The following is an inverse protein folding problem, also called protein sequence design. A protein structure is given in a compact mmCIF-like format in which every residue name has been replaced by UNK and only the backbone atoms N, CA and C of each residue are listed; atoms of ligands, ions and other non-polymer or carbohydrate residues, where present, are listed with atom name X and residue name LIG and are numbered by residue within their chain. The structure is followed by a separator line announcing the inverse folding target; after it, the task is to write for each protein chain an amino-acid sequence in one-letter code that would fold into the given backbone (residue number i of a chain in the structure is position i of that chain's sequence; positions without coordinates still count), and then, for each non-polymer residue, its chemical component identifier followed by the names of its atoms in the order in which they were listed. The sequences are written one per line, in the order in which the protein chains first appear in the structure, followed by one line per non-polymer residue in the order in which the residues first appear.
data_IF_940098056424
#
_entry.id   IF_940098056424
#
_cell.length_a   1.000
_cell.length_b   1.000
_cell.length_c   1.000
_cell.angle_alpha   90.00
_cell.angle_beta   90.00
_cell.angle_gamma   90.00
#
_symmetry.space_group_name_H-M   'P 1'
#
loop_
_entity.id
_entity.type
_entity.pdbx_description
1 polymer ?
#
# COMPACT_ATOMS: atom_id res chain seq x y z
N UNK A 1 -25.00 -4.21 2.27
CA UNK A 1 -25.34 -2.12 2.79
C UNK A 1 -25.83 -1.50 1.82
N UNK A 2 -26.35 -0.83 1.89
CA UNK A 2 -27.10 0.15 0.95
C UNK A 2 -26.19 1.64 0.73
N UNK A 3 -26.12 2.01 -0.60
CA UNK A 3 -25.57 2.69 -1.46
C UNK A 3 -25.29 4.14 -0.47
N UNK A 4 -26.46 4.61 0.65
CA UNK A 4 -26.51 5.61 0.97
C UNK A 4 -25.84 5.69 2.58
N UNK A 5 -25.60 4.53 3.33
CA UNK A 5 -24.63 4.26 4.44
C UNK A 5 -23.36 4.19 4.05
N UNK A 6 -22.80 3.50 2.76
CA UNK A 6 -21.41 4.10 2.18
C UNK A 6 -20.83 5.52 2.54
N UNK A 7 -22.25 6.02 1.51
CA UNK A 7 -21.45 7.56 1.49
C UNK A 7 -21.37 8.24 2.51
N UNK A 8 -22.39 7.89 3.64
CA UNK A 8 -22.40 8.60 4.84
C UNK A 8 -20.95 7.87 5.38
N UNK A 9 -20.68 6.95 5.64
CA UNK A 9 -19.46 6.19 6.23
C UNK A 9 -18.64 7.03 5.80
N UNK A 10 -18.12 7.23 4.38
CA UNK A 10 -17.05 7.68 3.87
C UNK A 10 -17.06 9.13 4.44
N UNK A 11 -18.21 10.22 4.12
CA UNK A 11 -18.09 11.41 4.77
C UNK A 11 -17.59 11.70 6.17
N UNK A 12 -17.94 10.56 7.31
CA UNK A 12 -17.50 10.59 8.58
C UNK A 12 -16.15 10.47 8.89
N UNK A 13 -16.16 9.37 7.87
CA UNK A 13 -14.49 8.57 7.80
C UNK A 13 -13.28 9.70 7.62
N UNK A 14 -13.33 10.51 6.11
CA UNK A 14 -13.16 11.83 5.28
C UNK A 14 -13.25 12.87 7.19
N UNK A 15 -14.05 13.60 7.32
CA UNK A 15 -13.92 14.38 8.39
C UNK A 15 -13.46 13.60 9.78
N UNK A 16 -13.38 12.32 10.19
CA UNK A 16 -12.15 11.57 11.23
C UNK A 16 -10.86 11.66 10.65
N UNK A 17 -10.71 11.75 9.79
CA UNK A 17 -9.21 11.60 9.30
C UNK A 17 -8.41 13.35 9.54
N UNK A 18 -8.94 14.13 8.74
CA UNK A 18 -8.82 15.50 8.83
C UNK A 18 -8.86 16.11 10.19
N UNK A 19 -10.05 15.60 11.14
CA UNK A 19 -9.94 15.92 12.71
C UNK A 19 -8.57 15.63 13.06
N UNK A 20 -7.87 14.25 12.82
CA UNK A 20 -6.92 13.67 13.59
C UNK A 20 -6.06 14.06 13.55
N UNK A 21 -5.63 14.29 11.59
CA UNK A 21 -4.57 15.13 11.25
C UNK A 21 -3.92 16.28 11.72
N UNK A 22 -5.08 16.95 12.22
CA UNK A 22 -4.86 18.27 12.93
C UNK A 22 -4.57 18.66 14.36
N UNK A 23 -5.13 17.39 15.11
CA UNK A 23 -4.97 17.37 16.71
C UNK A 23 -3.49 16.52 16.65
N UNK A 24 -3.65 15.25 16.06
CA UNK A 24 -2.11 14.62 16.54
C UNK A 24 -1.08 15.50 16.57
N UNK A 25 0.24 15.49 17.66
CA UNK A 25 1.48 16.01 18.07
C UNK A 25 2.22 15.54 16.66
N UNK A 26 3.00 15.97 16.20
CA UNK A 26 4.29 15.95 15.55
C UNK A 26 5.09 15.10 16.23
N UNK A 27 5.45 14.07 15.93
CA UNK A 27 6.26 12.92 16.69
C UNK A 27 7.62 12.70 15.84
N UNK A 28 8.52 12.48 16.86
CA UNK A 28 10.16 12.17 16.54
C UNK A 28 10.26 12.25 14.82
N UNK A 29 10.07 11.17 14.55
CA UNK A 29 10.06 10.46 12.91
C UNK A 29 9.51 11.40 12.20
N UNK A 30 8.71 12.45 12.12
CA UNK A 30 7.90 13.28 11.31
C UNK A 30 8.73 14.20 11.14
N UNK A 31 9.07 15.20 12.61
CA UNK A 31 9.94 15.83 12.63
C UNK A 31 11.49 16.07 11.94
N UNK A 32 12.03 14.71 11.93
CA UNK A 32 13.05 14.32 11.16
C UNK A 32 12.99 14.45 10.05
N UNK A 33 11.98 13.82 9.26
CA UNK A 33 11.43 13.57 7.53
C UNK A 33 11.13 15.17 7.36
N UNK A 34 10.29 15.82 8.52
CA UNK A 34 9.75 17.51 7.54
C UNK A 34 11.54 18.35 7.94
N UNK A 35 12.38 18.02 8.99
CA UNK A 35 13.57 19.12 8.89
C UNK A 35 14.93 19.40 8.55
N UNK A 36 15.12 17.63 8.35
CA UNK A 36 16.37 16.98 8.08
C UNK A 36 16.42 16.26 6.73
N UNK A 37 15.42 15.33 6.25
CA UNK A 37 15.43 14.44 5.40
C UNK A 37 15.57 15.11 3.64
N UNK A 38 16.41 15.06 2.99
CA UNK A 38 16.37 15.22 1.76
C UNK A 38 15.27 13.73 -0.12
N UNK A 39 14.68 12.87 1.20
CA UNK A 39 13.79 11.94 0.39
C UNK A 39 12.50 12.72 -0.31
N UNK A 40 12.25 11.53 -1.06
CA UNK A 40 10.63 12.33 -1.91
C UNK A 40 9.83 12.48 -0.16
N UNK A 41 9.61 12.08 0.61
CA UNK A 41 8.67 12.26 1.52
C UNK A 41 8.52 14.16 1.83
N UNK A 42 10.44 14.37 2.27
CA UNK A 42 10.66 15.45 2.90
C UNK A 42 9.66 16.88 1.06
N UNK A 43 10.30 15.96 0.29
CA UNK A 43 9.32 17.28 -0.89
C UNK A 43 7.41 17.27 -0.76
N UNK A 44 7.31 15.86 -0.33
CA UNK A 44 5.63 16.36 -0.15
C UNK A 44 5.08 16.90 0.61
N UNK A 45 6.31 16.73 2.17
CA UNK A 45 5.67 17.80 3.29
C UNK A 45 5.72 18.81 3.12
N UNK A 46 6.69 19.35 2.01
CA UNK A 46 6.43 20.67 2.12
C UNK A 46 5.00 21.71 0.93
N UNK A 47 4.57 20.49 -0.18
CA UNK A 47 3.64 20.88 -1.43
C UNK A 47 2.63 21.62 -0.12
N UNK A 48 1.87 21.94 1.00
CA UNK A 48 0.89 22.52 1.03
C UNK A 48 1.27 22.86 2.54
N UNK A 49 2.87 23.81 2.28
CA UNK A 49 3.14 24.75 3.15
C UNK A 49 2.26 26.03 3.23
N UNK A 50 2.05 26.45 4.60
CA UNK A 50 1.49 27.63 4.96
C UNK A 50 -0.31 28.07 3.83
N UNK A 51 -0.98 26.61 3.90
CA UNK A 51 -2.04 26.66 3.51
C UNK A 51 -3.12 26.93 4.50
N UNK A 52 -3.03 26.03 5.37
CA UNK A 52 -3.58 26.49 6.99
C UNK A 52 -3.11 26.80 8.44
N UNK A 53 -1.50 26.79 7.86
CA UNK A 53 -1.12 27.54 9.26
C UNK A 53 -0.54 26.62 10.51
N UNK A 54 -1.19 25.31 10.01
CA UNK A 54 -1.50 24.24 11.43
C UNK A 54 -0.63 23.19 11.12
N UNK A 55 -0.65 22.04 11.78
CA UNK A 55 -0.31 20.79 11.58
C UNK A 55 -0.92 19.56 10.20
N UNK A 56 -1.60 20.19 9.60
CA UNK A 56 -2.33 19.21 8.42
C UNK A 56 -1.35 20.09 7.47
N UNK A 57 -0.90 21.34 7.72
CA UNK A 57 -0.11 21.43 6.06
C UNK A 57 0.94 20.40 5.76
N UNK A 58 1.69 20.17 6.43
CA UNK A 58 2.65 18.99 6.19
C UNK A 58 1.96 17.85 5.76
N UNK A 59 1.06 17.05 6.55
CA UNK A 59 0.20 15.90 6.57
C UNK A 59 -0.37 15.81 5.77
N UNK A 60 -1.33 17.38 4.84
CA UNK A 60 -1.92 17.05 3.74
C UNK A 60 -2.53 16.29 2.60
N UNK A 61 -1.08 16.26 2.45
CA UNK A 61 -0.50 15.36 1.10
C UNK A 61 -0.72 13.67 1.17
N UNK A 62 -0.47 13.17 2.43
CA UNK A 62 -0.91 12.24 3.05
C UNK A 62 -2.14 11.38 3.01
N UNK A 63 -2.76 12.47 3.29
CA UNK A 63 -4.52 12.26 3.94
C UNK A 63 -5.13 12.48 2.94
N UNK A 64 -4.45 13.61 1.85
CA UNK A 64 -5.61 13.18 0.69
C UNK A 64 -4.86 12.30 -0.23
N UNK A 65 -3.71 11.32 0.10
CA UNK A 65 -3.36 9.99 -0.86
C UNK A 65 -3.96 8.71 -0.28
N UNK A 66 -4.32 9.06 1.11
CA UNK A 66 -4.74 8.56 1.87
C UNK A 66 -6.51 8.31 1.20
N UNK A 67 -7.16 9.11 0.87
CA UNK A 67 -8.31 9.16 0.48
C UNK A 67 -8.64 8.67 -1.01
N UNK A 68 -7.59 8.72 -1.58
CA UNK A 68 -7.33 8.54 -2.92
C UNK A 68 -7.54 6.55 -3.10
N UNK A 69 -6.50 6.27 -2.02
CA UNK A 69 -6.22 4.72 -1.39
C UNK A 69 -7.79 4.02 -1.52
N UNK A 70 -8.93 4.69 -0.69
CA UNK A 70 -9.83 4.44 -0.53
C UNK A 70 -10.71 4.15 -1.78
N UNK A 71 -10.36 4.85 -2.65
CA UNK A 71 -11.20 5.47 -3.91
C UNK A 71 -10.76 4.53 -4.93
N UNK A 72 -9.30 3.98 -4.82
CA UNK A 72 -8.64 3.25 -5.60
C UNK A 72 -8.96 1.63 -5.22
N UNK A 73 -8.73 1.33 -4.02
CA UNK A 73 -9.34 -0.37 -3.19
C UNK A 73 -11.02 -0.07 -3.90
N UNK A 74 -11.77 0.69 -3.69
CA UNK A 74 -13.20 1.03 -4.20
C UNK A 74 -13.17 0.31 -5.63
N UNK A 75 -12.72 1.03 -6.43
CA UNK A 75 -12.50 0.84 -7.93
C UNK A 75 -11.97 -0.60 -8.33
N UNK A 76 -10.91 -1.14 -7.29
CA UNK A 76 -10.43 -2.22 -7.53
C UNK A 76 -11.32 -3.16 -6.82
N UNK A 77 -11.92 -3.40 -5.56
CA UNK A 77 -12.82 -4.60 -5.62
C UNK A 77 -13.91 -4.28 -5.98
N UNK A 78 -14.57 -3.78 -7.20
CA UNK A 78 -15.70 -3.84 -7.98
C UNK A 78 -15.16 -4.73 -9.26
N UNK A 79 -14.16 -5.22 -9.32
CA UNK A 79 -13.50 -5.66 -10.22
C UNK A 79 -13.59 -7.56 -10.07
N UNK A 80 -13.19 -7.72 -8.33
CA UNK A 80 -12.96 -8.61 -7.39
C UNK A 80 -14.37 -9.52 -7.19
N UNK A 81 -15.27 -8.52 -6.83
CA UNK A 81 -16.99 -9.19 -6.21
C UNK A 81 -17.60 -8.40 -7.57
N UNK A 82 -18.36 -9.90 -7.65
CA UNK A 82 -20.06 -9.45 -8.60
C UNK A 82 -21.19 -8.49 -8.17
N UNK A 83 -21.04 -8.73 -6.59
CA UNK A 83 -21.84 -7.88 -6.19
C UNK A 83 -21.59 -6.42 -5.33
N UNK A 84 -22.21 -5.28 -6.04
CA UNK A 84 -21.26 -3.92 -5.45
C UNK A 84 -21.58 -4.40 -3.82
N UNK A 85 -22.34 -4.10 -2.99
CA UNK A 85 -22.89 -4.68 -1.51
C UNK A 85 -21.39 -5.09 -0.99
N UNK A 86 -21.04 -6.38 -1.44
CA UNK A 86 -19.88 -7.03 -1.16
C UNK A 86 -18.35 -5.60 -1.19
N UNK A 87 -18.51 -5.23 -2.73
CA UNK A 87 -17.56 -3.81 -2.59
C UNK A 87 -17.56 -2.50 -1.67
N UNK A 88 -18.88 -2.34 -1.16
CA UNK A 88 -18.62 -1.36 -0.64
C UNK A 88 -18.52 -2.14 1.03
N UNK A 89 -18.78 -3.22 1.37
CA UNK A 89 -18.25 -3.79 2.77
C UNK A 89 -17.15 -3.89 2.83
N UNK A 90 -16.54 -4.48 1.88
CA UNK A 90 -14.89 -4.63 1.67
C UNK A 90 -13.97 -3.09 1.49
N UNK A 91 -14.66 -2.10 1.25
CA UNK A 91 -13.98 -1.16 1.09
C UNK A 91 -13.94 -0.25 2.54
N UNK A 92 -15.18 -0.63 3.29
CA UNK A 92 -15.29 -0.14 4.65
C UNK A 92 -14.25 -0.86 5.27
N UNK A 93 -14.21 -2.58 5.29
CA UNK A 93 -12.83 -2.91 6.23
C UNK A 93 -11.52 -2.48 5.69
N UNK A 94 -11.57 -2.11 4.68
CA UNK A 94 -10.41 -1.42 4.48
C UNK A 94 -9.56 -0.37 4.81
N UNK A 95 -11.17 0.47 4.87
CA UNK A 95 -11.12 2.07 5.49
C UNK A 95 -10.59 1.91 6.76
N UNK A 96 -11.18 0.99 7.85
CA UNK A 96 -10.92 0.98 9.36
C UNK A 96 -9.88 -0.05 9.59
N UNK A 97 -8.76 -0.29 8.64
CA UNK A 97 -7.43 -0.74 9.37
C UNK A 97 -6.69 0.34 9.95
N UNK A 98 -6.53 -0.35 11.01
CA UNK A 98 -5.25 0.46 11.76
C UNK A 98 -4.15 0.89 10.79
N UNK A 99 -3.79 0.08 9.82
CA UNK A 99 -2.57 0.53 9.21
C UNK A 99 -3.02 1.31 8.35
N UNK A 100 -3.81 1.17 7.66
CA UNK A 100 -4.14 2.30 7.02
C UNK A 100 -5.13 3.51 7.43
N UNK A 101 -5.42 3.64 8.11
CA UNK A 101 -5.56 4.61 9.09
C UNK A 101 -4.28 5.79 9.25
N UNK A 102 -3.38 4.65 9.70
CA UNK A 102 -2.09 5.26 10.46
C UNK A 102 -1.40 6.08 9.35
N UNK A 103 -1.40 4.92 8.32
CA UNK A 103 -0.50 5.86 6.93
C UNK A 103 -1.29 6.58 6.34
N UNK A 104 -2.55 6.84 6.19
CA UNK A 104 -3.15 8.40 5.84
C UNK A 104 -2.77 9.69 6.90
N UNK A 105 -2.77 9.60 7.92
CA UNK A 105 -2.41 10.61 8.33
C UNK A 105 -0.88 10.58 9.26
N UNK A 106 -0.69 10.13 9.84
CA UNK A 106 1.17 9.89 9.30
C UNK A 106 1.96 10.28 8.18
N UNK A 107 2.97 11.21 8.69
CA UNK A 107 4.10 11.15 7.14
C UNK A 107 4.46 9.54 6.66
N UNK A 108 4.21 9.01 6.16
CA UNK A 108 5.09 7.54 5.91
C UNK A 108 5.02 7.25 4.62
N UNK A 109 6.04 6.31 4.23
CA UNK A 109 5.83 6.13 2.28
C UNK A 109 4.75 5.11 2.38
N UNK A 110 4.46 3.88 3.22
CA UNK A 110 2.93 3.02 3.21
C UNK A 110 2.42 3.78 2.20
N UNK A 111 1.51 4.79 2.54
CA UNK A 111 0.47 5.55 1.72
C UNK A 111 0.79 5.68 0.19
N UNK A 112 1.87 5.99 0.32
CA UNK A 112 2.57 6.01 -1.59
C UNK A 112 2.65 4.62 -2.12
N UNK A 113 3.11 4.18 -1.52
CA UNK A 113 3.34 2.26 -1.77
C UNK A 113 1.82 1.63 -2.43
N UNK A 114 1.11 2.19 -1.40
CA UNK A 114 0.13 1.34 -1.38
C UNK A 114 -0.72 1.94 -2.55
N UNK A 115 -0.95 3.63 -2.68
CA UNK A 115 -1.33 4.02 -4.06
C UNK A 115 -1.27 3.43 -5.02
N UNK A 116 0.49 3.32 -5.21
CA UNK A 116 1.09 2.39 -6.78
C UNK A 116 0.47 1.49 -6.69
N UNK A 117 0.19 0.30 -5.46
CA UNK A 117 -0.01 -1.11 -5.96
C UNK A 117 -1.29 -1.21 -6.15
N UNK A 118 -1.99 -0.43 -5.75
CA UNK A 118 -3.49 0.03 -6.16
C UNK A 118 -4.07 0.25 -7.23
N UNK A 119 -3.13 1.18 -7.99
CA UNK A 119 -2.92 1.80 -9.44
C UNK A 119 -2.56 1.21 -10.20
N UNK A 120 -1.72 0.05 -10.12
CA UNK A 120 -0.87 -0.85 -10.87
C UNK A 120 -1.99 -2.02 -11.27
N UNK A 121 -2.69 -2.39 -9.79
CA UNK A 121 -3.86 -3.44 -10.20
C UNK A 121 -4.77 -3.14 -11.05
N UNK A 122 -5.49 -1.88 -10.88
CA UNK A 122 -6.25 -1.51 -11.75
C UNK A 122 -6.12 -1.71 -13.03
N UNK A 123 -4.48 -0.80 -13.35
CA UNK A 123 -4.47 -0.66 -14.65
C UNK A 123 -4.17 -2.22 -15.28
N UNK A 124 -3.58 -2.87 -14.45
CA UNK A 124 -4.15 -4.45 -14.99
C UNK A 124 -4.58 -5.13 -15.21
N UNK A 125 -5.77 -5.14 -14.55
CA UNK A 125 -7.32 -5.75 -15.19
C UNK A 125 -8.09 -4.41 -16.05
N UNK A 126 -7.50 -3.08 -16.45
CA UNK A 126 -7.74 -2.52 -17.63
C UNK A 126 -7.23 -2.99 -18.80
N UNK A 127 -6.05 -3.75 -18.77
CA UNK A 127 -5.06 -3.57 -19.69
C UNK A 127 -4.74 -2.24 -20.08
N UNK A 128 -4.50 -2.00 -19.46
CA UNK A 128 -3.60 -0.15 -19.70
C UNK A 128 -2.26 -0.59 -19.53
N UNK A 129 -1.21 -1.08 -20.48
CA UNK A 129 0.45 -1.30 -20.66
C UNK A 129 1.16 -0.78 -20.04
N UNK A 130 0.91 0.48 -20.91
CA UNK A 130 1.45 2.12 -20.84
C UNK A 130 1.08 2.21 -18.80
N UNK A 131 0.42 2.29 -18.67
CA UNK A 131 0.61 3.13 -17.24
C UNK A 131 0.59 2.33 -15.80
N UNK A 132 0.72 1.19 -16.79
CA UNK A 132 1.36 -0.59 -15.43
C UNK A 132 2.79 -0.02 -15.41
N UNK A 133 3.50 0.09 -16.74
CA UNK A 133 4.81 0.53 -16.65
C UNK A 133 5.18 1.69 -15.96
N UNK A 134 4.51 2.96 -16.63
CA UNK A 134 4.65 4.24 -15.45
C UNK A 134 4.26 3.75 -13.67
N UNK A 135 3.23 2.99 -13.10
CA UNK A 135 3.49 3.24 -12.01
C UNK A 135 4.46 2.10 -11.71
N UNK A 136 5.27 1.01 -12.37
CA UNK A 136 6.03 0.09 -11.69
C UNK A 136 7.55 0.89 -11.91
N UNK A 137 7.36 2.21 -12.79
CA UNK A 137 8.52 2.93 -12.57
C UNK A 137 8.87 3.77 -11.49
N UNK A 138 7.65 4.35 -11.19
CA UNK A 138 7.11 5.32 -9.86
C UNK A 138 7.80 4.26 -8.88
N UNK A 139 7.04 3.01 -8.64
CA UNK A 139 7.72 2.30 -7.33
C UNK A 139 8.90 1.93 -7.54
N UNK A 140 9.76 1.91 -8.23
CA UNK A 140 11.20 1.31 -8.47
C UNK A 140 11.70 2.57 -7.68
N UNK A 141 11.29 4.10 -7.86
CA UNK A 141 11.88 5.00 -7.41
C UNK A 141 11.24 5.44 -6.03
N UNK A 142 10.57 5.15 -5.65
CA UNK A 142 9.90 5.39 -4.00
C UNK A 142 10.88 5.02 -3.13
N UNK A 143 10.32 3.74 -2.92
CA UNK A 143 11.28 2.90 -2.10
C UNK A 143 12.12 0.96 -2.21
N UNK A 144 12.79 1.18 -1.38
CA UNK A 144 13.88 -0.07 -1.51
C UNK A 144 12.75 -1.54 -1.81
N UNK A 145 11.76 -1.30 -0.48
CA UNK A 145 10.97 -2.45 -0.22
C UNK A 145 10.20 -2.61 -1.83
N UNK A 146 9.76 -2.08 -2.57
CA UNK A 146 9.14 -2.58 -3.68
C UNK A 146 9.95 -3.28 -4.47
N UNK A 147 11.18 -3.78 -4.22
CA UNK A 147 11.87 -5.34 -4.54
C UNK A 147 10.54 -6.42 -4.61
N UNK A 148 10.19 -6.06 -3.51
CA UNK A 148 8.99 -7.53 -3.06
C UNK A 148 8.33 -7.44 -3.77
N UNK A 149 7.49 -6.44 -4.05
CA UNK A 149 6.45 -6.23 -5.37
C UNK A 149 7.14 -6.71 -6.98
N UNK A 150 8.28 -6.19 -6.99
CA UNK A 150 8.74 -7.11 -8.51
C UNK A 150 9.26 -8.57 -8.62
N UNK A 151 9.52 -9.00 -7.40
CA UNK A 151 9.97 -10.52 -7.54
C UNK A 151 8.51 -10.73 -7.31
N UNK A 152 7.54 -10.28 -6.77
CA UNK A 152 6.11 -11.31 -6.92
C UNK A 152 5.66 -10.75 -8.74
N UNK A 153 5.23 -9.82 -8.92
CA UNK A 153 5.35 -10.14 -10.52
C UNK A 153 6.15 -10.60 -11.25
N UNK A 154 7.50 -10.82 -11.21
CA UNK A 154 8.27 -11.56 -11.80
C UNK A 154 7.67 -13.38 -11.48
N UNK A 155 7.17 -13.90 -10.40
CA UNK A 155 6.84 -14.73 -10.04
C UNK A 155 5.41 -14.99 -10.98
N UNK A 156 4.46 -14.21 -10.80
CA UNK A 156 3.30 -14.16 -11.27
C UNK A 156 3.20 -14.20 -13.22
N UNK A 157 3.82 -13.57 -13.35
CA UNK A 157 4.00 -13.24 -14.99
C UNK A 157 4.52 -14.50 -15.56
N UNK A 158 5.70 -15.60 -14.72
CA UNK A 158 6.47 -16.39 -15.01
C UNK A 158 4.73 -17.79 -15.26
N UNK A 159 4.19 -17.46 -14.14
CA UNK A 159 3.25 -18.60 -14.28
C UNK A 159 1.87 -18.65 -15.24
N UNK A 160 1.42 -17.56 -15.87
CA UNK A 160 1.13 -16.44 -16.87
C UNK A 160 1.37 -17.02 -18.04
N UNK A 161 2.88 -17.24 -18.02
CA UNK A 161 3.80 -17.43 -19.70
C UNK A 161 4.02 -16.08 -20.18
N UNK A 162 3.57 -14.66 -19.55
CA UNK A 162 3.87 -13.00 -19.63
C UNK A 162 5.04 -12.59 -19.78
N UNK A 163 5.88 -13.05 -21.27
CA UNK A 163 7.07 -12.82 -21.06
C UNK A 163 7.38 -11.28 -20.80
N UNK A 164 6.51 -10.00 -21.60
CA UNK A 164 6.63 -9.00 -21.62
C UNK A 164 6.60 -8.40 -19.93
N UNK A 165 5.81 -8.60 -19.10
CA UNK A 165 5.97 -8.52 -17.98
C UNK A 165 6.86 -9.16 -16.73
N UNK A 166 7.50 -10.31 -17.36
CA UNK A 166 8.17 -11.15 -16.99
C UNK A 166 9.57 -10.44 -16.88
N UNK A 167 9.92 -10.46 -18.19
CA UNK A 167 11.58 -9.77 -18.60
C UNK A 167 11.60 -7.85 -17.89
N UNK A 168 10.13 -7.64 -17.84
CA UNK A 168 10.24 -6.03 -17.29
C UNK A 168 10.17 -6.22 -15.23
N UNK A 169 9.76 -6.89 -14.63
CA UNK A 169 9.43 -7.38 -13.71
C UNK A 169 10.89 -8.03 -13.23
N UNK A 170 11.37 -8.80 -13.50
CA UNK A 170 13.23 -9.44 -13.33
C UNK A 170 14.18 -7.62 -13.32
N UNK A 171 14.47 -7.56 -14.50
CA UNK A 171 14.99 -6.03 -14.93
C UNK A 171 14.96 -4.90 -13.36
N UNK A 172 13.22 -4.77 -13.15
CA UNK A 172 13.41 -3.91 -12.57
C UNK A 172 13.68 -4.26 -10.70
N UNK A 173 13.54 -5.35 -10.63
CA UNK A 173 14.08 -5.98 -9.10
C UNK A 173 15.42 -6.41 -8.90
N UNK A 174 16.30 -6.33 -10.63
CA UNK A 174 17.93 -6.41 -10.64
C UNK A 174 18.48 -4.74 -10.47
N UNK A 175 17.11 -3.81 -10.54
CA UNK A 175 17.88 -2.12 -10.60
C UNK A 175 17.53 -2.00 -9.14
N UNK A 176 16.34 -2.32 -8.72
CA UNK A 176 15.94 -2.13 -7.08
C UNK A 176 16.88 -3.17 -6.04
N UNK A 177 17.64 -4.22 -6.19
CA UNK A 177 18.18 -4.76 -5.94
C UNK A 177 19.73 -3.66 -5.74
N UNK A 178 20.16 -3.59 -6.91
CA UNK A 178 21.34 -2.71 -7.30
C UNK A 178 21.80 -1.68 -6.36
N UNK A 179 20.38 -0.73 -6.87
CA UNK A 179 20.40 0.50 -6.72
C UNK A 179 20.17 1.13 -4.74
N UNK A 180 19.16 0.19 -4.23
CA UNK A 180 19.15 0.04 -2.66
C UNK A 180 19.53 -0.64 -1.88
N UNK A 181 20.03 -1.39 -2.47
CA UNK A 181 21.18 -2.67 -1.17
C UNK A 181 22.57 -2.66 -2.04
N UNK A 182 23.44 -1.97 -1.36
CA UNK A 182 24.81 -2.62 -1.42
C UNK A 182 24.59 -4.15 -1.37
N UNK A 183 24.83 -4.65 -1.74
CA UNK A 183 25.15 -6.11 -1.46
C UNK A 183 25.36 -7.02 -0.37
N UNK A 184 25.60 -5.95 0.83
CA UNK A 184 25.62 -6.79 2.22
C UNK A 184 24.33 -7.20 2.38
N UNK A 185 24.31 -8.41 2.06
CA UNK A 185 23.75 -9.80 2.39
C UNK A 185 24.19 -10.25 3.53
N UNK A 186 24.55 -9.53 4.60
CA UNK A 186 25.17 -10.27 5.77
C UNK A 186 24.90 -9.52 6.98
N UNK A 187 24.40 -10.37 8.24
CA UNK A 187 23.41 -10.30 9.54
C UNK A 187 23.29 -11.58 9.99
N UNK A 188 23.00 -11.53 11.27
CA UNK A 188 23.10 -12.42 12.34
C UNK A 188 21.58 -12.67 11.90
N UNK A 189 20.54 -13.87 12.12
CA UNK A 189 18.73 -13.53 12.19
C UNK A 189 18.74 -12.88 13.34
N UNK A 190 18.26 -11.56 13.70
CA UNK A 190 17.82 -11.09 14.95
C UNK A 190 16.09 -11.64 15.09
N UNK A 191 15.73 -11.70 16.74
CA UNK A 191 14.83 -12.40 16.77
C UNK A 191 13.39 -11.46 16.38
N UNK A 192 13.76 -10.86 15.60
CA UNK A 192 12.77 -9.80 15.81
C UNK A 192 11.36 -10.08 15.13
N UNK A 193 10.91 -11.99 14.62
CA UNK A 193 9.76 -12.37 14.14
C UNK A 193 8.52 -12.12 14.71
N UNK A 194 8.48 -12.23 16.23
CA UNK A 194 7.21 -12.25 17.15
C UNK A 194 6.94 -10.54 17.06
N UNK A 195 7.84 -9.73 17.13
CA UNK A 195 7.31 -8.32 16.91
C UNK A 195 6.78 -7.63 15.54
N UNK A 196 7.61 -8.24 14.36
CA UNK A 196 6.87 -7.99 13.06
C UNK A 196 5.67 -8.62 12.54
N UNK A 197 5.37 -9.50 13.72
CA UNK A 197 4.17 -10.22 13.56
C UNK A 197 2.90 -9.75 14.26
N UNK A 198 3.44 -9.28 15.34
CA UNK A 198 2.74 -8.36 16.62
C UNK A 198 2.37 -7.10 16.06
N UNK A 199 3.22 -6.57 14.91
CA UNK A 199 3.59 -5.01 14.28
C UNK A 199 2.11 -5.51 12.90
N UNK A 200 1.80 -6.56 12.91
CA UNK A 200 1.19 -7.22 11.72
C UNK A 200 0.03 -7.16 11.96
N UNK A 201 -0.05 -7.92 13.15
CA UNK A 201 -1.83 -8.20 14.00
C UNK A 201 -2.25 -6.84 14.33
N UNK A 202 -1.68 -5.89 14.73
CA UNK A 202 -1.84 -4.80 14.81
C UNK A 202 -2.51 -4.10 14.33
N UNK A 203 -1.41 -3.42 13.22
CA UNK A 203 -1.90 -3.02 11.95
C UNK A 203 -2.96 -3.41 10.91
N UNK A 204 -3.11 -4.68 10.89
CA UNK A 204 -4.60 -5.75 10.11
C UNK A 204 -5.99 -5.44 10.93
N UNK A 205 -5.37 -5.23 12.06
CA UNK A 205 -6.93 -5.63 13.53
C UNK A 205 -6.40 -7.03 13.72
N UNK A 206 -6.44 -7.63 14.40
CA UNK A 206 -6.23 -8.68 14.90
C UNK A 206 -7.28 -10.38 13.80
N UNK A 207 -8.59 -9.75 13.99
CA UNK A 207 -9.38 -10.71 13.15
C UNK A 207 -9.18 -10.51 11.74
N UNK A 208 -8.89 -10.00 10.87
CA UNK A 208 -8.76 -9.38 9.53
C UNK A 208 -7.17 -10.38 9.40
N UNK A 209 -6.71 -9.90 10.14
CA UNK A 209 -5.20 -10.77 10.16
C UNK A 209 -5.08 -12.37 10.03
N UNK A 210 -6.36 -12.69 10.92
CA UNK A 210 -6.39 -14.39 10.92
C UNK A 210 -7.62 -14.63 9.76
N UNK A 211 -8.02 -13.95 9.12
CA UNK A 211 -8.68 -14.37 7.98
C UNK A 211 -7.67 -14.00 6.64
N UNK A 212 -7.04 -13.05 6.56
CA UNK A 212 -5.82 -12.78 5.60
C UNK A 212 -5.37 -14.14 5.31
N UNK A 213 -4.55 -14.46 6.50
CA UNK A 213 -3.79 -15.98 6.35
C UNK A 213 -4.39 -16.81 5.80
N UNK A 214 -5.76 -17.51 6.12
CA UNK A 214 -7.02 -18.36 6.14
C UNK A 214 -6.78 -18.48 4.31
N UNK A 215 -7.24 -17.02 4.32
CA UNK A 215 -7.33 -16.53 2.53
C UNK A 215 -6.54 -17.29 1.71
N UNK A 216 -5.13 -16.22 2.00
CA UNK A 216 -3.85 -16.90 1.29
C UNK A 216 -3.93 -18.51 0.82
N UNK A 217 -3.92 -19.43 2.69
CA UNK A 217 -3.93 -20.37 2.55
C UNK A 217 -4.47 -21.04 1.77
N UNK A 218 -5.76 -20.88 1.62
CA UNK A 218 -7.60 -21.81 0.90
C UNK A 218 -7.12 -21.24 -0.58
N UNK A 219 -6.70 -20.31 -1.04
CA UNK A 219 -6.34 -20.21 -2.73
C UNK A 219 -5.07 -20.75 -2.77
N UNK A 220 -4.00 -20.49 -2.30
CA UNK A 220 -3.08 -21.26 -2.16
C UNK A 220 -3.34 -23.08 -2.70
N UNK A 221 -4.09 -23.52 -1.86
CA UNK A 221 -5.05 -25.01 -2.18
C UNK A 221 -5.95 -25.44 -3.34
N UNK A 222 -6.66 -24.43 -3.28
CA UNK A 222 -7.94 -24.83 -4.06
C UNK A 222 -7.98 -23.54 -5.13
N UNK A 223 -7.51 -22.72 -5.08
CA UNK A 223 -8.16 -21.45 -6.12
C UNK A 223 -7.47 -21.09 -7.22
N UNK A 224 -8.02 -20.40 -8.13
CA UNK A 224 -6.83 -19.88 -9.00
C UNK A 224 -6.22 -18.42 -8.70
N UNK A 225 -4.74 -18.71 -8.32
CA UNK A 225 -3.75 -17.71 -8.09
C UNK A 225 -3.72 -16.49 -8.98
N UNK A 226 -4.43 -15.50 -8.29
CA UNK A 226 -4.81 -14.04 -9.56
C UNK A 226 -3.90 -13.53 -8.86
N UNK A 227 -3.12 -12.03 -9.65
CA UNK A 227 -2.34 -11.49 -9.47
C UNK A 227 -2.51 -11.05 -7.74
N UNK A 228 -3.27 -10.42 -7.51
CA UNK A 228 -3.63 -10.23 -6.31
C UNK A 228 -2.67 -10.60 -4.99
N UNK A 229 -3.18 -12.11 -5.13
CA UNK A 229 -2.48 -13.62 -4.53
C UNK A 229 -1.30 -13.26 -4.47
N UNK A 230 -0.36 -13.29 -5.77
CA UNK A 230 1.06 -13.61 -5.64
C UNK A 230 1.56 -12.44 -5.23
N UNK A 231 1.22 -11.13 -5.06
CA UNK A 231 1.61 -9.96 -4.50
C UNK A 231 1.34 -9.88 -2.89
N UNK A 232 0.21 -10.42 -3.03
CA UNK A 232 -0.10 -10.36 -1.26
C UNK A 232 0.63 -11.62 -0.60
N UNK A 233 0.55 -12.99 -1.36
CA UNK A 233 1.70 -13.86 -0.45
C UNK A 233 3.06 -13.84 -0.83
N UNK A 234 3.72 -12.92 -1.83
CA UNK A 234 5.07 -12.45 -1.61
C UNK A 234 5.75 -11.81 -0.34
N UNK A 235 4.76 -10.84 -0.88
CA UNK A 235 4.65 -9.80 0.42
C UNK A 235 5.01 -10.16 1.82
N UNK A 236 3.72 -11.08 2.16
CA UNK A 236 3.72 -11.65 3.66
C UNK A 236 4.82 -12.79 3.37
N UNK A 237 5.37 -13.78 2.65
CA UNK A 237 6.18 -14.41 3.09
C UNK A 237 7.87 -14.07 2.80
N UNK A 238 8.40 -12.50 2.14
CA UNK A 238 9.96 -11.84 2.12
C UNK A 238 9.57 -11.10 3.09
N UNK A 239 8.02 -10.23 3.60
CA UNK A 239 8.84 -9.04 4.44
C UNK A 239 9.30 -9.62 6.00
#
# INVERSE_FOLDING_TARGET
MSKTHFYLFIMVYIIALFSLATTLPIGPNEATLYYTDTTILYSLTHVAQGWFGNALDFRLPFVLLGLANIALFFMMSQRYFSDIKESYLSTIIFALLPGIITSAILVNIAVLVITFVLSFIIFYEKKMYVYQGITMLALLLVHDASVIFFIALAIFSAFRRNQILFSMSILLSAISLLYFNGLDIGGTPRGEFLELFGLYIALFSPLVFIYFFYALYRIWLREKKDILWHIAFAAFSLS
#
